data_IF_192851156864
#
_entry.id   IF_192851156864
#
_cell.length_a   1.000
_cell.length_b   1.000
_cell.length_c   1.000
_cell.angle_alpha   90.00
_cell.angle_beta   90.00
_cell.angle_gamma   90.00
#
_symmetry.space_group_name_H-M   'P 1'
#
loop_
_entity.id
_entity.type
_entity.pdbx_description
1 polymer ?
#
# COMPACT_ATOMS: atom_id res chain seq x y z
N UNK A 1 16.24 86.21 3.02
CA UNK A 1 16.97 85.90 2.97
C UNK A 1 17.06 84.60 4.77
N UNK A 2 17.85 83.97 4.35
CA UNK A 2 18.50 83.28 5.51
C UNK A 2 17.16 81.83 5.47
N UNK A 3 17.36 80.52 5.28
CA UNK A 3 18.30 79.52 5.13
C UNK A 3 17.95 78.35 5.55
N UNK A 4 18.16 77.41 4.59
CA UNK A 4 18.50 76.12 4.54
C UNK A 4 18.69 74.97 6.10
N UNK A 5 17.40 74.41 6.72
CA UNK A 5 18.09 72.96 7.28
C UNK A 5 17.41 72.25 7.09
N UNK A 6 17.38 70.80 6.31
CA UNK A 6 16.58 69.57 6.03
C UNK A 6 17.55 68.72 7.15
N UNK A 7 17.37 68.52 8.08
CA UNK A 7 17.07 67.69 8.60
C UNK A 7 17.11 66.11 8.66
N UNK A 8 18.44 65.27 8.03
CA UNK A 8 18.06 63.74 7.70
C UNK A 8 17.51 62.98 8.72
N UNK A 9 16.93 62.08 8.81
CA UNK A 9 16.64 61.42 9.95
C UNK A 9 16.63 59.68 9.38
N UNK A 10 17.77 59.35 9.83
CA UNK A 10 18.37 57.57 9.45
C UNK A 10 17.39 56.65 9.74
N UNK A 11 16.58 56.14 9.32
CA UNK A 11 15.95 54.80 9.53
C UNK A 11 16.81 53.90 8.93
N UNK A 12 17.05 53.31 10.36
CA UNK A 12 17.70 52.26 10.21
C UNK A 12 16.42 51.00 9.95
N UNK A 13 17.05 50.35 8.64
CA UNK A 13 16.30 49.20 8.06
C UNK A 13 16.82 47.44 8.63
N UNK A 14 16.21 47.00 9.76
CA UNK A 14 16.60 45.66 10.11
C UNK A 14 16.14 44.89 9.24
N UNK A 15 16.98 44.36 8.19
CA UNK A 15 17.22 43.32 7.34
C UNK A 15 16.42 41.93 8.22
N UNK A 16 15.18 41.79 8.14
CA UNK A 16 14.82 39.96 8.34
C UNK A 16 15.38 39.27 7.60
N UNK A 17 16.65 38.51 7.34
CA UNK A 17 16.91 37.31 6.48
C UNK A 17 15.68 36.71 6.02
N UNK A 18 15.19 36.41 5.27
CA UNK A 18 14.53 35.54 4.42
C UNK A 18 15.43 34.08 4.06
N UNK A 19 14.85 33.13 5.00
CA UNK A 19 15.41 31.68 4.65
C UNK A 19 15.17 31.48 3.16
N UNK A 20 15.22 31.79 1.74
CA UNK A 20 15.42 30.94 0.91
C UNK A 20 15.09 29.30 1.03
N UNK A 21 14.07 28.90 0.93
CA UNK A 21 14.66 26.97 1.03
C UNK A 21 15.31 26.91 -0.17
N UNK A 22 16.24 26.08 0.03
CA UNK A 22 17.13 25.46 -1.02
C UNK A 22 16.64 24.58 -2.14
N UNK A 23 16.79 25.36 -3.40
CA UNK A 23 16.99 24.75 -4.41
C UNK A 23 17.26 23.45 -4.73
N UNK A 24 16.42 22.34 -4.44
CA UNK A 24 17.32 20.95 -4.93
C UNK A 24 17.97 21.01 -6.30
N UNK A 25 19.27 20.93 -6.28
CA UNK A 25 19.92 20.52 -7.84
C UNK A 25 19.34 19.48 -8.12
N UNK A 26 18.47 19.04 -9.52
CA UNK A 26 18.24 18.45 -10.42
C UNK A 26 19.46 18.24 -10.53
N UNK A 27 20.84 17.15 -10.31
CA UNK A 27 21.23 16.11 -10.87
C UNK A 27 21.23 15.04 -11.27
N UNK A 28 21.14 14.67 -12.62
CA UNK A 28 21.03 13.15 -12.89
C UNK A 28 21.00 11.90 -11.97
N UNK A 29 20.96 11.84 -11.05
CA UNK A 29 21.33 10.41 -9.95
C UNK A 29 20.55 9.39 -10.89
N UNK A 30 20.01 8.82 -11.70
CA UNK A 30 20.09 7.81 -11.89
C UNK A 30 20.15 6.73 -10.15
N UNK A 31 19.06 6.85 -9.46
CA UNK A 31 19.07 6.02 -8.24
C UNK A 31 19.97 5.06 -9.01
N UNK A 32 20.91 4.08 -7.97
CA UNK A 32 21.98 2.99 -8.26
C UNK A 32 20.38 1.85 -7.76
N UNK A 33 19.22 2.00 -7.17
CA UNK A 33 18.08 1.24 -7.42
C UNK A 33 17.48 1.15 -8.68
N UNK A 34 17.82 1.78 -9.25
CA UNK A 34 16.67 1.66 -10.83
C UNK A 34 17.00 0.60 -11.49
N UNK A 35 18.40 0.43 -11.25
CA UNK A 35 18.92 -0.52 -12.28
C UNK A 35 18.78 -2.06 -11.51
N UNK A 36 18.21 -2.33 -10.33
CA UNK A 36 17.50 -3.64 -9.62
C UNK A 36 16.05 -3.41 -9.96
N UNK A 37 15.22 -2.29 -10.55
CA UNK A 37 14.16 -2.81 -10.72
C UNK A 37 13.58 -2.95 -12.28
N UNK A 38 12.89 -4.24 -12.60
CA UNK A 38 12.31 -4.72 -13.27
C UNK A 38 10.99 -4.61 -13.51
N UNK A 39 10.64 -4.90 -14.75
CA UNK A 39 9.07 -5.09 -15.12
C UNK A 39 9.30 -6.73 -15.02
N UNK A 40 7.59 -7.36 -14.26
CA UNK A 40 7.65 -8.60 -14.50
C UNK A 40 6.38 -9.12 -15.14
N UNK A 41 5.61 -8.47 -15.41
CA UNK A 41 4.09 -8.43 -15.87
C UNK A 41 3.53 -7.03 -16.34
N UNK A 42 2.62 -6.80 -17.47
CA UNK A 42 1.98 -5.93 -17.61
C UNK A 42 0.70 -6.03 -18.48
N UNK A 43 -0.44 -5.56 -17.80
CA UNK A 43 -1.64 -5.65 -18.16
C UNK A 43 -2.02 -4.88 -19.27
N UNK A 44 -3.05 -5.27 -19.93
CA UNK A 44 -3.86 -4.47 -21.09
C UNK A 44 -4.46 -3.29 -20.57
N UNK A 45 -4.69 -2.28 -21.28
CA UNK A 45 -5.11 -0.70 -20.79
C UNK A 45 -6.17 -1.35 -20.01
N UNK A 46 -6.73 -0.51 -19.41
CA UNK A 46 -7.91 -0.18 -18.24
C UNK A 46 -7.95 -1.52 -17.40
N UNK A 47 -6.66 -2.18 -17.18
CA UNK A 47 -6.36 -2.49 -15.75
C UNK A 47 -5.79 -1.66 -14.34
N UNK A 48 -6.01 -1.80 -13.39
CA UNK A 48 -5.47 -0.96 -12.03
C UNK A 48 -5.35 -2.24 -10.93
N UNK A 49 -4.03 -2.43 -10.69
CA UNK A 49 -3.95 -3.75 -10.30
C UNK A 49 -3.38 -3.60 -8.47
N UNK A 50 -4.40 -3.70 -7.90
CA UNK A 50 -4.62 -2.91 -6.70
C UNK A 50 -3.91 -3.55 -5.37
N UNK A 51 -4.09 -4.98 -5.26
CA UNK A 51 -3.50 -5.56 -3.85
C UNK A 51 -2.39 -6.85 -4.50
N UNK A 52 -1.22 -7.34 -3.60
CA UNK A 52 -1.02 -8.46 -4.11
C UNK A 52 -0.14 -9.52 -2.78
N UNK A 53 -0.48 -10.79 -2.92
CA UNK A 53 -0.08 -11.55 -1.97
C UNK A 53 0.79 -12.63 -2.75
N UNK A 54 2.16 -13.12 -2.00
CA UNK A 54 3.16 -13.75 -2.91
C UNK A 54 2.20 -15.27 -2.26
N UNK A 55 2.69 -16.29 -3.27
CA UNK A 55 2.12 -17.73 -2.81
C UNK A 55 3.62 -18.43 -2.72
N UNK A 56 3.41 -19.47 -1.88
CA UNK A 56 4.41 -20.18 -1.13
C UNK A 56 5.55 -20.79 -2.15
N UNK A 57 5.07 -20.73 -3.88
CA UNK A 57 5.50 -21.37 -4.61
C UNK A 57 6.21 -20.69 -5.38
N UNK A 58 6.02 -19.34 -5.19
CA UNK A 58 7.03 -17.79 -5.53
C UNK A 58 5.60 -17.45 -6.71
N UNK A 59 5.00 -18.05 -7.21
CA UNK A 59 3.81 -17.32 -7.73
C UNK A 59 3.20 -15.42 -6.99
N UNK A 60 2.66 -14.93 -8.20
CA UNK A 60 1.97 -13.82 -7.55
C UNK A 60 0.47 -13.57 -7.76
N UNK A 61 -0.38 -13.50 -6.71
CA UNK A 61 -1.64 -13.26 -6.51
C UNK A 61 -1.64 -11.99 -6.89
N UNK A 62 -2.43 -11.20 -7.77
CA UNK A 62 -2.99 -10.05 -7.52
C UNK A 62 -4.65 -9.44 -7.49
N UNK A 63 -4.82 -8.38 -6.84
CA UNK A 63 -6.34 -8.33 -7.32
C UNK A 63 -6.57 -6.60 -8.29
N UNK A 64 -7.39 -6.72 -8.64
CA UNK A 64 -7.91 -5.41 -9.94
C UNK A 64 -8.87 -4.77 -8.98
N UNK A 65 -8.68 -3.44 -9.06
CA UNK A 65 -9.60 -2.59 -8.16
C UNK A 65 -10.86 -2.25 -9.48
N UNK A 66 -10.57 -1.95 -10.72
CA UNK A 66 -11.61 -1.95 -11.06
C UNK A 66 -12.50 -2.94 -11.87
N UNK A 67 -12.04 -4.31 -12.02
CA UNK A 67 -12.52 -5.22 -11.82
C UNK A 67 -12.51 -6.89 -10.87
N UNK A 68 -14.12 -7.62 -10.68
CA UNK A 68 -13.65 -7.84 -9.68
C UNK A 68 -13.05 -9.65 -9.13
N UNK A 69 -11.95 -9.71 -9.63
CA UNK A 69 -10.80 -10.83 -10.26
C UNK A 69 -9.69 -10.53 -9.09
N UNK A 70 -8.98 -11.98 -9.22
CA UNK A 70 -7.99 -12.65 -9.26
C UNK A 70 -7.23 -12.96 -10.11
N UNK A 71 -6.08 -13.09 -10.21
CA UNK A 71 -5.47 -13.27 -10.97
C UNK A 71 -3.81 -13.92 -10.43
N UNK A 72 -3.44 -14.47 -11.35
CA UNK A 72 -2.11 -15.45 -10.78
C UNK A 72 -0.98 -14.84 -11.75
N UNK A 73 -0.11 -14.65 -11.60
CA UNK A 73 1.28 -14.42 -12.13
C UNK A 73 2.19 -15.06 -12.12
N UNK A 74 2.93 -15.76 -12.67
CA UNK A 74 4.30 -16.46 -12.94
C UNK A 74 5.29 -15.70 -13.46
N UNK A 75 6.07 -14.95 -12.14
CA UNK A 75 7.47 -14.78 -13.09
C UNK A 75 8.18 -15.88 -13.45
N UNK A 76 8.76 -15.12 -14.53
CA UNK A 76 10.12 -15.17 -15.72
C UNK A 76 10.92 -14.56 -15.26
N UNK A 77 12.51 -15.01 -15.67
CA UNK A 77 13.55 -13.79 -15.92
C UNK A 77 13.61 -13.36 -17.28
N UNK A 78 12.86 -13.13 -17.92
CA UNK A 78 12.44 -13.09 -19.50
C UNK A 78 10.98 -12.70 -19.38
N UNK A 79 10.95 -11.10 -19.88
CA UNK A 79 9.84 -10.85 -19.32
C UNK A 79 8.51 -11.45 -20.28
N UNK A 80 8.71 -11.58 -21.64
CA UNK A 80 7.79 -12.33 -22.57
C UNK A 80 7.75 -13.92 -21.97
N UNK A 81 8.39 -14.48 -21.21
CA UNK A 81 8.05 -15.77 -20.15
C UNK A 81 7.24 -15.45 -19.22
N UNK A 82 6.96 -14.86 -18.72
CA UNK A 82 6.07 -14.55 -17.37
C UNK A 82 4.94 -14.35 -17.88
N UNK A 83 3.51 -15.52 -17.10
CA UNK A 83 2.29 -16.09 -17.71
C UNK A 83 1.50 -15.33 -16.55
N UNK A 84 0.23 -15.01 -17.11
CA UNK A 84 -0.95 -14.33 -16.25
C UNK A 84 -1.98 -15.68 -16.49
N UNK A 85 -2.65 -15.81 -15.02
CA UNK A 85 -4.09 -16.63 -15.46
C UNK A 85 -5.09 -16.21 -15.07
N UNK A 86 -5.90 -16.26 -15.61
CA UNK A 86 -7.44 -15.58 -14.23
C UNK A 86 -7.67 -16.68 -13.25
N UNK A 87 -7.71 -16.74 -12.05
CA UNK A 87 -7.82 -17.35 -10.81
C UNK A 87 -9.59 -17.44 -10.39
N UNK A 88 -10.07 -16.25 -10.36
CA UNK A 88 -11.13 -15.92 -9.67
C UNK A 88 -11.92 -14.88 -10.62
N UNK A 89 -13.16 -14.55 -10.84
CA UNK A 89 -13.98 -13.55 -11.07
C UNK A 89 -15.39 -13.93 -9.90
N UNK A 90 -15.19 -12.23 -9.08
CA UNK A 90 -16.66 -12.46 -8.16
C UNK A 90 -17.95 -11.99 -9.01
N UNK A 91 -19.13 -12.88 -9.36
CA UNK A 91 -19.60 -12.17 -9.76
C UNK A 91 -20.97 -11.33 -8.90
N UNK A 92 -21.28 -10.45 -9.80
CA UNK A 92 -22.25 -9.40 -8.40
C UNK A 92 -21.27 -8.70 -7.78
N UNK A 93 -19.87 -8.31 -7.78
CA UNK A 93 -18.87 -7.12 -7.44
C UNK A 93 -18.66 -6.05 -7.89
N UNK A 94 -17.95 -5.26 -7.49
CA UNK A 94 -17.69 -3.65 -8.48
C UNK A 94 -15.97 -4.40 -8.48
N UNK A 95 -15.39 -4.04 -7.98
CA UNK A 95 -13.79 -4.20 -7.20
C UNK A 95 -13.11 -5.74 -6.33
N UNK A 96 -12.03 -6.15 -6.69
CA UNK A 96 -11.44 -6.74 -5.45
C UNK A 96 -10.02 -6.10 -4.68
N UNK A 97 -10.13 -5.68 -3.72
CA UNK A 97 -9.05 -4.95 -3.23
C UNK A 97 -8.02 -5.65 -2.24
N UNK A 98 -8.09 -5.63 -1.12
CA UNK A 98 -7.17 -6.60 0.10
C UNK A 98 -7.06 -8.18 -0.33
N UNK A 99 -5.60 -8.66 -0.58
CA UNK A 99 -5.48 -10.15 -0.24
C UNK A 99 -4.87 -10.72 0.76
N UNK A 100 -5.08 -11.32 2.34
CA UNK A 100 -4.13 -11.97 2.46
C UNK A 100 -3.87 -13.81 2.49
N UNK A 101 -3.16 -13.76 2.91
CA UNK A 101 -3.04 -15.68 2.97
C UNK A 101 -3.06 -15.83 4.68
N UNK A 102 -3.96 -17.09 4.83
CA UNK A 102 -4.63 -17.62 5.92
C UNK A 102 -3.78 -19.27 6.31
N UNK A 103 -3.56 -19.70 5.59
CA UNK A 103 -2.98 -20.91 5.21
C UNK A 103 -1.65 -20.91 3.96
N UNK A 104 -1.10 -21.58 3.74
CA UNK A 104 -0.52 -22.19 2.54
C UNK A 104 -1.80 -22.32 1.74
N UNK A 105 -1.15 -21.65 0.71
CA UNK A 105 -2.53 -21.79 -0.85
C UNK A 105 -3.83 -21.37 -0.20
N UNK A 106 -4.33 -20.86 0.95
CA UNK A 106 -5.80 -20.26 1.11
C UNK A 106 -5.66 -19.36 1.68
N UNK A 107 -6.16 -18.36 1.31
CA UNK A 107 -6.63 -16.63 0.68
C UNK A 107 -8.00 -16.11 1.15
N UNK A 108 -7.91 -15.11 1.64
CA UNK A 108 -9.19 -14.55 2.56
C UNK A 108 -8.81 -13.39 1.49
N UNK A 109 -9.63 -13.15 0.61
CA UNK A 109 -9.82 -11.77 -0.52
C UNK A 109 -10.82 -10.96 -0.25
N UNK A 110 -10.65 -9.14 -0.40
CA UNK A 110 -11.88 -8.12 -0.17
C UNK A 110 -12.51 -8.12 -2.04
N UNK A 111 -13.92 -8.36 -2.10
CA UNK A 111 -14.49 -7.83 -3.16
C UNK A 111 -15.48 -7.53 -2.89
N UNK A 112 -15.43 -5.58 -3.35
CA UNK A 112 -16.01 -4.68 -2.72
C UNK A 112 -16.50 -5.16 -1.22
N UNK A 113 -17.69 -5.16 -0.41
CA UNK A 113 -17.22 -5.29 0.95
C UNK A 113 -17.90 -7.02 1.28
N UNK A 114 -17.81 -7.69 0.01
CA UNK A 114 -17.37 -9.16 0.77
C UNK A 114 -16.44 -9.73 1.18
N UNK A 115 -15.71 -10.62 1.93
CA UNK A 115 -15.11 -11.13 2.49
C UNK A 115 -15.00 -12.37 1.74
N UNK A 116 -13.77 -13.05 0.58
CA UNK A 116 -13.93 -14.19 0.33
C UNK A 116 -12.68 -15.18 0.84
N UNK A 117 -13.19 -16.59 1.61
CA UNK A 117 -11.98 -17.21 1.34
C UNK A 117 -12.04 -17.93 -0.12
N UNK A 118 -10.53 -17.83 -0.62
CA UNK A 118 -9.52 -18.55 -1.88
C UNK A 118 -9.14 -19.80 -1.68
N UNK A 119 -9.29 -20.87 -2.23
CA UNK A 119 -8.54 -22.08 -1.84
C UNK A 119 -8.03 -22.46 -3.48
N UNK A 120 -6.63 -22.62 -3.06
CA UNK A 120 -5.88 -22.90 -4.05
C UNK A 120 -4.77 -24.31 -3.66
N UNK A 121 -5.54 -24.79 -3.06
CA UNK A 121 -4.56 -25.86 -2.54
C UNK A 121 -4.52 -27.24 -3.11
N UNK A 122 -5.82 -27.32 -4.45
CA UNK A 122 -6.38 -28.27 -4.69
C UNK A 122 -5.04 -28.37 -6.07
N UNK A 123 -4.40 -29.49 -6.35
CA UNK A 123 -3.77 -30.28 -7.58
C UNK A 123 -4.16 -29.67 -9.07
N UNK A 124 -4.94 -29.34 -9.11
CA UNK A 124 -6.30 -29.53 -10.59
C UNK A 124 -6.32 -28.07 -10.93
N UNK A 125 -5.82 -27.14 -9.76
CA UNK A 125 -5.43 -25.57 -10.09
C UNK A 125 -6.52 -24.81 -10.29
N UNK A 126 -7.39 -25.72 -9.89
CA UNK A 126 -9.09 -24.49 -9.70
C UNK A 126 -9.10 -23.97 -8.63
N UNK A 127 -9.37 -22.80 -8.25
CA UNK A 127 -9.63 -22.23 -7.18
C UNK A 127 -11.15 -22.50 -6.44
N UNK A 128 -11.26 -22.24 -5.69
CA UNK A 128 -12.75 -22.77 -4.65
C UNK A 128 -13.01 -21.58 -3.88
N UNK A 129 -13.79 -20.95 -3.80
CA UNK A 129 -14.32 -19.97 -3.54
C UNK A 129 -15.37 -20.06 -2.57
N UNK A 130 -15.69 -19.26 -1.26
CA UNK A 130 -16.38 -19.54 -0.23
C UNK A 130 -16.79 -18.06 0.51
N UNK A 131 -17.73 -17.42 0.02
CA UNK A 131 -18.14 -16.62 1.23
C UNK A 131 -17.80 -16.51 2.59
N UNK A 132 -17.24 -16.24 3.07
CA UNK A 132 -16.96 -15.79 4.93
C UNK A 132 -18.07 -14.62 5.29
N UNK A 133 -17.85 -13.69 5.00
CA UNK A 133 -19.15 -12.91 5.38
C UNK A 133 -19.61 -11.31 4.39
N UNK A 134 -20.36 -10.40 4.53
CA UNK A 134 -20.52 -9.32 4.31
C UNK A 134 -21.00 -8.28 5.30
N UNK A 135 -19.71 -6.83 5.11
CA UNK A 135 -20.08 -5.64 6.32
C UNK A 135 -20.61 -4.73 5.20
N UNK A 136 -22.03 -4.18 5.32
CA UNK A 136 -22.84 -3.82 4.85
C UNK A 136 -22.63 -2.53 5.00
N UNK A 137 -21.54 -1.70 5.25
CA UNK A 137 -21.13 -0.38 5.48
C UNK A 137 -19.52 -0.28 5.38
N UNK A 138 -19.31 1.10 5.09
CA UNK A 138 -18.07 1.31 4.85
C UNK A 138 -17.15 0.57 3.37
N UNK A 139 -15.89 1.08 3.34
CA UNK A 139 -15.26 0.75 1.84
C UNK A 139 -13.90 0.12 2.14
N UNK A 140 -14.12 -1.42 2.14
CA UNK A 140 -13.20 -2.57 2.59
C UNK A 140 -11.88 -2.29 1.32
N UNK A 141 -10.62 -1.81 1.96
CA UNK A 141 -9.42 -1.98 1.44
C UNK A 141 -8.18 -2.88 1.85
N UNK A 142 -7.34 -2.66 2.35
CA UNK A 142 -6.54 -3.34 2.57
C UNK A 142 -6.12 -4.29 3.64
N UNK A 143 -5.91 -5.87 3.69
CA UNK A 143 -5.99 -6.56 4.63
C UNK A 143 -5.22 -7.27 4.92
N UNK A 144 -4.83 -7.47 6.30
CA UNK A 144 -4.07 -8.59 6.86
C UNK A 144 -4.14 -9.73 8.12
N UNK A 145 -3.59 -10.78 8.12
CA UNK A 145 -3.81 -11.89 9.24
C UNK A 145 -3.47 -11.22 10.30
N UNK A 146 -4.27 -11.14 11.02
CA UNK A 146 -3.83 -10.90 12.55
C UNK A 146 -3.35 -12.44 13.18
N UNK A 147 -4.18 -13.36 13.25
CA UNK A 147 -4.02 -14.59 14.21
C UNK A 147 -4.17 -15.97 13.65
N UNK A 148 -2.97 -16.55 13.06
CA UNK A 148 -3.31 -18.07 12.14
C UNK A 148 -3.47 -18.74 12.91
N UNK A 149 -3.97 -18.81 14.10
CA UNK A 149 -4.13 -19.93 15.15
C UNK A 149 -5.68 -19.79 15.71
N UNK A 150 -6.34 -18.53 15.27
CA UNK A 150 -7.63 -18.33 15.78
C UNK A 150 -8.22 -17.80 14.54
N UNK A 151 -7.60 -18.06 13.76
CA UNK A 151 -8.19 -17.66 12.27
C UNK A 151 -9.27 -16.06 11.52
N UNK A 152 -8.65 -14.94 12.57
CA UNK A 152 -8.69 -13.70 12.49
C UNK A 152 -8.23 -13.08 11.60
N UNK A 153 -8.53 -11.92 10.50
CA UNK A 153 -7.83 -11.30 9.91
C UNK A 153 -8.19 -9.64 10.40
N UNK A 154 -7.37 -8.64 10.18
CA UNK A 154 -7.85 -7.38 10.26
C UNK A 154 -7.97 -6.90 9.52
N UNK A 155 -9.04 -5.67 8.82
CA UNK A 155 -9.66 -5.22 7.68
C UNK A 155 -9.64 -3.72 7.75
N UNK A 156 -8.80 -3.03 7.21
CA UNK A 156 -8.99 -1.49 7.12
C UNK A 156 -10.14 -0.80 6.30
N UNK A 157 -11.17 -0.04 7.08
CA UNK A 157 -12.23 0.56 6.17
C UNK A 157 -11.74 2.12 5.76
N UNK A 158 -11.51 2.18 4.74
CA UNK A 158 -10.77 3.74 4.46
C UNK A 158 -11.78 4.72 4.01
N UNK A 159 -13.17 4.10 4.20
CA UNK A 159 -13.97 5.09 4.69
C UNK A 159 -14.80 5.90 5.98
N UNK A 160 -14.69 4.39 6.87
CA UNK A 160 -15.08 4.77 8.18
C UNK A 160 -13.91 5.11 9.09
N UNK A 161 -12.51 5.63 8.51
CA UNK A 161 -11.26 5.50 9.04
C UNK A 161 -10.89 4.35 10.92
N UNK A 162 -11.73 3.52 10.16
CA UNK A 162 -11.09 2.11 11.15
C UNK A 162 -10.80 0.92 10.78
N UNK A 163 -10.42 -0.16 12.02
CA UNK A 163 -10.32 -1.61 11.06
C UNK A 163 -10.88 -2.09 11.78
N UNK A 164 -11.71 -2.98 10.92
CA UNK A 164 -12.66 -4.38 11.74
C UNK A 164 -11.54 -5.28 11.61
N UNK A 165 -12.11 -6.36 13.12
CA UNK A 165 -11.68 -7.70 13.35
C UNK A 165 -12.59 -8.42 12.04
N UNK A 166 -12.14 -9.71 11.86
CA UNK A 166 -13.12 -10.66 11.21
C UNK A 166 -12.77 -12.14 11.39
N UNK A 167 -13.29 -12.89 12.21
CA UNK A 167 -13.06 -14.56 12.30
C UNK A 167 -13.45 -15.14 10.74
N UNK A 168 -12.48 -15.52 10.22
CA UNK A 168 -12.78 -16.28 9.09
C UNK A 168 -13.63 -17.90 9.17
N UNK A 169 -13.78 -18.70 10.75
CA UNK A 169 -14.02 -19.46 10.52
C UNK A 169 -15.74 -19.32 10.75
N UNK A 170 -16.48 -18.08 11.69
CA UNK A 170 -18.00 -18.26 12.12
C UNK A 170 -18.13 -16.70 11.13
N UNK A 171 -17.21 -16.43 10.48
CA UNK A 171 -17.92 -15.04 9.96
C UNK A 171 -17.92 -13.65 10.84
N UNK A 172 -17.97 -14.14 12.16
CA UNK A 172 -18.57 -12.70 12.99
C UNK A 172 -17.12 -11.71 12.65
N UNK A 173 -17.84 -10.69 12.70
CA UNK A 173 -16.66 -9.10 12.67
C UNK A 173 -17.61 -8.16 13.63
N UNK A 174 -15.93 -7.39 13.96
CA UNK A 174 -16.01 -6.36 14.96
C UNK A 174 -15.56 -5.30 14.76
N UNK A 175 -15.66 -3.71 15.05
CA UNK A 175 -14.91 -2.88 15.27
C UNK A 175 -13.19 -3.11 15.85
N UNK A 176 -12.23 -3.22 15.28
CA UNK A 176 -11.21 -3.73 15.89
C UNK A 176 -10.01 -2.86 16.62
N UNK A 177 -10.11 -1.82 15.76
CA UNK A 177 -9.16 -0.02 16.20
C UNK A 177 -9.73 1.15 15.48
N UNK A 178 -10.11 2.37 16.41
CA UNK A 178 -9.86 3.09 16.00
C UNK A 178 -9.56 4.36 16.51
N UNK A 179 -8.90 5.64 15.58
CA UNK A 179 -8.01 6.36 16.03
C UNK A 179 -8.74 7.65 15.09
N UNK A 180 -7.85 8.91 15.36
CA UNK A 180 -7.79 9.80 14.63
C UNK A 180 -6.95 9.40 13.42
N UNK A 181 -5.66 9.18 13.81
CA UNK A 181 -4.43 8.81 12.54
C UNK A 181 -5.24 7.93 11.72
N UNK A 182 -6.67 7.39 11.28
CA UNK A 182 -7.39 6.20 10.51
C UNK A 182 -8.69 7.28 9.65
N UNK A 183 -8.63 8.59 10.36
CA UNK A 183 -9.53 9.02 9.89
C UNK A 183 -10.04 9.72 8.27
N UNK A 184 -10.72 9.38 7.81
CA UNK A 184 -10.91 9.58 6.36
C UNK A 184 -11.43 11.18 5.83
N UNK A 185 -10.23 11.87 5.24
CA UNK A 185 -10.85 12.97 4.63
C UNK A 185 -10.94 13.17 2.95
N UNK A 186 -10.78 14.45 2.62
CA UNK A 186 -11.08 14.74 0.37
C UNK A 186 -9.59 15.02 0.26
N UNK A 187 -8.55 14.96 1.17
CA UNK A 187 -7.17 16.28 0.21
C UNK A 187 -6.69 15.73 -0.91
N UNK A 188 -6.68 14.38 -0.77
CA UNK A 188 -6.11 13.44 -2.64
C UNK A 188 -8.05 13.45 -3.58
N UNK A 189 -8.50 13.97 -3.41
CA UNK A 189 -9.72 13.58 -3.93
C UNK A 189 -11.22 13.53 -3.90
N UNK A 190 -10.83 11.93 -3.43
CA UNK A 190 -11.72 10.67 -3.17
C UNK A 190 -11.58 10.83 -1.26
N UNK A 191 -12.59 10.59 -0.98
CA UNK A 191 -12.71 10.52 0.46
C UNK A 191 -11.93 8.60 0.82
N UNK A 192 -10.69 8.75 1.68
CA UNK A 192 -10.13 8.10 1.73
C UNK A 192 -9.43 8.10 2.93
N UNK A 193 -8.91 7.10 3.65
CA UNK A 193 -8.29 7.30 5.22
C UNK A 193 -7.26 6.30 5.52
N UNK A 194 -7.34 5.30 6.42
CA UNK A 194 -6.44 4.42 6.58
C UNK A 194 -6.85 3.36 4.83
N UNK A 195 -5.68 2.55 4.64
CA UNK A 195 -5.43 1.92 3.52
C UNK A 195 -5.03 0.84 4.06
N UNK A 196 -3.66 0.71 3.28
CA UNK A 196 -2.65 -0.70 4.15
C UNK A 196 -2.65 -0.35 5.37
N UNK A 197 -2.64 -2.00 5.35
CA UNK A 197 -2.57 -2.71 7.02
C UNK A 197 -1.60 -3.89 7.29
N UNK A 198 -1.29 -4.15 8.03
CA UNK A 198 0.10 -5.64 8.19
C UNK A 198 0.34 -5.62 9.13
N UNK A 199 0.68 -6.89 9.54
CA UNK A 199 0.56 -7.17 11.20
C UNK A 199 2.23 -7.73 11.08
N UNK A 200 2.84 -7.22 12.18
CA UNK A 200 4.17 -7.93 12.61
C UNK A 200 4.14 -7.94 14.09
N UNK A 201 4.79 -9.18 14.42
CA UNK A 201 4.71 -9.28 15.79
C UNK A 201 3.16 -9.03 16.66
N UNK A 202 3.20 -8.56 17.72
CA UNK A 202 2.03 -7.85 18.12
C UNK A 202 1.55 -6.21 17.99
N UNK A 203 2.16 -5.90 16.45
CA UNK A 203 2.00 -4.51 16.48
C UNK A 203 0.72 -4.81 15.15
N UNK A 204 -0.13 -3.74 14.87
CA UNK A 204 -0.53 -3.34 13.54
C UNK A 204 0.15 -2.14 13.24
N UNK A 205 0.32 -2.26 11.47
CA UNK A 205 1.22 -1.18 10.92
C UNK A 205 0.10 -0.75 10.11
N UNK A 206 -0.18 0.37 9.52
CA UNK A 206 -0.94 1.11 9.15
C UNK A 206 -0.23 2.40 8.11
N UNK A 207 -1.32 2.80 7.32
CA UNK A 207 -0.84 3.95 6.52
C UNK A 207 -2.33 4.93 6.11
N UNK A 208 -2.44 5.96 6.75
CA UNK A 208 -3.26 6.90 6.05
C UNK A 208 -3.30 7.66 4.51
N UNK A 209 -3.86 7.61 3.88
CA UNK A 209 -3.29 7.78 2.55
C UNK A 209 -3.41 9.55 2.20
N UNK A 210 -4.23 10.19 2.50
CA UNK A 210 -4.49 11.41 2.40
C UNK A 210 -3.49 12.33 3.60
N UNK A 211 -3.32 11.87 4.73
CA UNK A 211 -2.94 11.92 6.00
C UNK A 211 -1.17 12.18 5.82
N UNK A 212 -1.15 11.37 4.94
CA UNK A 212 0.53 10.73 4.39
C UNK A 212 1.16 10.09 6.04
N UNK A 213 0.44 9.59 6.48
CA UNK A 213 0.82 8.81 7.75
C UNK A 213 1.63 7.49 7.61
N UNK A 214 2.38 7.07 8.19
CA UNK A 214 2.95 5.76 8.58
C UNK A 214 2.89 5.51 9.93
N UNK A 215 2.21 4.65 10.66
CA UNK A 215 1.81 4.56 11.97
C UNK A 215 1.40 3.36 12.36
N UNK A 216 1.64 2.72 13.60
CA UNK A 216 1.21 1.43 14.35
C UNK A 216 0.50 1.70 15.90
N UNK A 217 -0.09 0.34 15.83
CA UNK A 217 -0.41 0.35 17.60
C UNK A 217 -0.08 -0.98 18.01
N UNK A 218 0.28 -1.27 19.27
CA UNK A 218 0.20 -2.65 19.93
C UNK A 218 -1.08 -3.53 20.06
N UNK A 219 -1.29 -4.46 19.62
CA UNK A 219 -2.30 -5.26 20.01
C UNK A 219 -2.43 -6.48 20.72
N UNK A 220 -3.21 -6.68 21.26
CA UNK A 220 -3.38 -8.47 21.46
C UNK A 220 -3.95 -9.39 20.06
N UNK A 221 -3.27 -10.02 19.60
CA UNK A 221 -3.95 -10.54 18.70
C UNK A 221 -4.44 -11.43 18.84
N UNK A 222 -5.36 -12.21 19.66
CA UNK A 222 -6.54 -12.64 19.55
C UNK A 222 -7.88 -11.81 19.85
N UNK A 223 -7.80 -11.28 20.61
CA UNK A 223 -9.01 -10.25 20.69
C UNK A 223 -8.79 -8.78 19.83
N UNK A 224 -7.82 -8.73 19.25
CA UNK A 224 -7.32 -7.51 18.31
C UNK A 224 -7.54 -5.36 18.73
N UNK A 225 -7.45 -6.17 20.10
CA UNK A 225 -7.48 -4.93 21.15
C UNK A 225 -6.33 -4.24 20.97
N UNK A 226 -6.46 -2.85 20.88
CA UNK A 226 -5.43 -1.93 21.32
C UNK A 226 -4.30 -2.33 22.69
N UNK A 227 -3.68 -2.52 22.98
CA UNK A 227 -2.75 -2.69 24.20
C UNK A 227 -1.41 -1.78 24.36
N UNK A 228 -1.52 -0.15 23.84
CA UNK A 228 -0.92 0.92 24.03
C UNK A 228 -1.05 2.22 23.13
N UNK A 229 -0.02 3.02 22.91
CA UNK A 229 -0.80 4.17 22.28
C UNK A 229 -0.64 3.97 20.76
N UNK A 230 -1.39 4.49 19.95
CA UNK A 230 -0.98 4.65 18.73
C UNK A 230 0.05 5.56 18.42
N UNK A 231 1.60 4.99 17.81
CA UNK A 231 2.60 5.83 17.16
C UNK A 231 2.05 6.16 16.32
N UNK A 232 2.72 7.39 15.77
CA UNK A 232 2.95 7.84 14.05
C UNK A 232 4.73 7.40 14.36
N UNK A 233 4.93 6.78 13.28
CA UNK A 233 6.46 6.10 13.01
C UNK A 233 7.02 7.93 12.19
N UNK A 234 6.29 7.70 11.10
CA UNK A 234 6.91 8.59 9.93
C UNK A 234 5.67 9.52 8.95
N UNK A 235 5.99 10.69 8.73
CA UNK A 235 4.73 11.70 8.15
C UNK A 235 5.39 12.38 6.73
N UNK A 236 4.36 12.69 5.55
CA UNK A 236 4.72 13.22 4.53
C UNK A 236 5.44 12.27 3.46
N UNK A 237 5.31 11.28 3.16
CA UNK A 237 5.23 9.88 2.16
C UNK A 237 3.70 9.59 1.97
N UNK A 238 3.00 9.86 0.93
CA UNK A 238 1.96 9.17 0.93
C UNK A 238 1.94 8.15 0.36
N UNK A 239 1.15 6.74 1.13
CA UNK A 239 1.12 5.83 1.00
C UNK A 239 -0.25 4.93 0.54
N UNK A 240 -0.08 4.11 -0.82
CA UNK A 240 -1.49 3.14 -1.11
C UNK A 240 -1.83 2.04 0.21
N UNK A 241 -0.65 1.18 0.03
CA UNK A 241 -0.43 -0.13 0.83
C UNK A 241 1.36 0.03 0.63
N UNK A 242 1.34 -1.21 1.46
CA UNK A 242 3.04 -1.65 1.74
C UNK A 242 3.23 -2.94 1.99
N UNK A 243 4.52 -3.54 1.96
CA UNK A 243 5.47 -4.71 2.72
C UNK A 243 6.16 -4.15 4.17
N UNK A 244 5.85 -5.38 4.91
CA UNK A 244 6.98 -5.23 5.91
C UNK A 244 7.90 -5.94 6.41
N UNK A 245 8.89 -6.07 6.49
CA UNK A 245 9.99 -6.86 6.82
C UNK A 245 10.12 -7.55 8.19
N UNK A 246 11.15 -8.80 8.29
CA UNK A 246 11.39 -9.29 9.39
C UNK A 246 11.90 -8.26 10.35
N UNK A 247 12.80 -7.32 9.87
CA UNK A 247 13.21 -6.64 10.61
C UNK A 247 12.71 -5.01 11.08
N UNK A 248 11.19 -5.29 10.48
CA UNK A 248 10.22 -3.79 10.66
C UNK A 248 10.84 -2.84 9.90
N UNK A 249 12.05 -3.00 8.59
CA UNK A 249 11.56 -2.14 7.90
C UNK A 249 10.68 -2.31 7.02
N UNK A 250 9.67 -0.93 6.54
CA UNK A 250 8.38 -1.14 5.59
C UNK A 250 8.79 -0.49 3.96
N UNK A 251 8.24 -1.12 3.32
CA UNK A 251 8.11 -0.53 2.03
C UNK A 251 6.75 0.02 1.41
N UNK A 252 6.89 1.08 1.90
CA UNK A 252 5.49 2.11 0.78
C UNK A 252 5.30 2.34 -0.16
N UNK A 253 4.24 1.76 -0.79
CA UNK A 253 4.29 1.99 -2.19
C UNK A 253 3.07 3.60 -2.44
N UNK A 254 4.07 4.27 -3.17
CA UNK A 254 3.83 5.83 -2.99
C UNK A 254 2.77 6.08 -3.94
N UNK A 255 1.74 5.66 -4.38
CA UNK A 255 0.35 5.85 -5.41
C UNK A 255 0.81 7.23 -5.95
N UNK A 256 0.09 8.27 -5.73
CA UNK A 256 0.22 9.44 -7.14
C UNK A 256 1.74 10.38 -6.82
N UNK A 257 2.76 10.29 -5.76
CA UNK A 257 4.42 10.33 -6.10
C UNK A 257 4.96 9.63 -6.47
N UNK A 258 4.60 8.35 -7.23
CA UNK A 258 5.27 7.57 -8.34
C UNK A 258 6.34 6.74 -7.86
N UNK A 259 6.28 6.91 -6.54
CA UNK A 259 7.63 6.41 -6.00
C UNK A 259 7.20 4.73 -4.71
N UNK A 260 8.32 4.25 -4.50
CA UNK A 260 8.32 3.27 -3.63
C UNK A 260 9.45 3.91 -2.40
N UNK A 261 9.20 3.89 -1.45
CA UNK A 261 9.84 4.54 0.07
C UNK A 261 10.13 3.61 0.90
N UNK A 262 11.19 3.25 1.67
CA UNK A 262 11.55 2.43 2.66
C UNK A 262 11.21 3.53 3.40
N UNK A 263 10.46 2.66 5.06
CA UNK A 263 10.71 3.67 6.28
C UNK A 263 10.97 2.92 6.92
N UNK A 264 11.97 3.05 8.26
CA UNK A 264 12.26 2.59 9.34
C UNK A 264 11.57 3.49 10.47
N UNK A 265 11.30 2.61 11.70
CA UNK A 265 10.99 2.55 13.05
C UNK A 265 11.35 4.08 13.88
N UNK A 266 12.70 4.54 13.45
CA UNK A 266 13.34 5.64 13.48
C UNK A 266 12.66 6.91 13.06
N UNK A 267 11.56 6.97 12.70
CA UNK A 267 10.80 7.47 12.14
C UNK A 267 11.61 8.37 10.16
N UNK A 268 12.98 7.67 9.52
CA UNK A 268 13.37 8.18 8.83
C UNK A 268 12.73 7.43 7.66
N UNK A 269 12.90 7.77 6.18
CA UNK A 269 12.00 7.25 5.07
C UNK A 269 13.10 7.77 3.81
N UNK A 270 13.29 7.00 3.06
CA UNK A 270 14.26 7.23 1.96
C UNK A 270 13.24 6.24 0.74
N UNK A 271 13.31 7.34 -0.94
CA UNK A 271 13.23 6.50 -1.94
C UNK A 271 14.10 6.18 -2.37
N UNK A 272 12.98 4.67 -2.71
CA UNK A 272 14.57 3.49 -3.51
C UNK A 272 14.26 3.17 -4.87
N UNK A 273 13.15 3.82 -5.39
CA UNK A 273 12.61 3.05 -6.90
C UNK A 273 11.66 4.88 -7.21
N UNK A 274 11.67 4.55 -8.31
CA UNK A 274 10.89 5.96 -9.12
C UNK A 274 11.39 7.16 -8.52
N UNK A 275 10.27 8.37 -8.94
CA UNK A 275 9.91 9.65 -9.00
C UNK A 275 8.82 10.16 -9.25
N UNK A 276 8.45 11.42 -9.06
CA UNK A 276 7.40 12.45 -9.67
C UNK A 276 6.94 11.85 -10.76
N UNK A 277 8.00 11.69 -11.82
CA UNK A 277 7.60 11.45 -13.15
C UNK A 277 8.38 10.60 -13.54
N UNK A 278 8.40 9.31 -12.77
CA UNK A 278 8.29 7.80 -13.07
C UNK A 278 7.31 7.12 -13.80
N UNK A 279 7.38 6.15 -14.59
CA UNK A 279 6.87 5.33 -15.69
C UNK A 279 6.64 4.27 -15.11
N UNK A 280 7.67 3.79 -14.17
CA UNK A 280 7.74 2.49 -14.29
C UNK A 280 7.02 1.91 -12.39
N UNK A 281 7.36 2.75 -11.68
CA UNK A 281 6.61 2.61 -10.90
C UNK A 281 5.14 3.90 -10.26
N UNK A 282 4.66 4.08 -11.61
CA UNK A 282 3.60 5.37 -11.79
C UNK A 282 2.29 4.36 -11.38
N UNK A 283 1.72 5.38 -9.95
CA UNK A 283 0.64 5.02 -9.57
C UNK A 283 1.10 3.63 -8.46
N UNK A 284 2.23 3.36 -7.41
CA UNK A 284 2.79 2.46 -7.15
C UNK A 284 1.42 2.06 -6.19
N UNK A 285 0.42 0.71 -6.04
CA UNK A 285 -0.84 0.60 -4.98
C UNK A 285 -0.61 -0.35 -3.91
N UNK A 286 0.21 -1.25 -4.55
CA UNK A 286 0.74 -2.04 -3.19
C UNK A 286 2.02 -2.68 -3.22
N UNK A 287 2.92 -2.85 -2.42
CA UNK A 287 3.83 -4.12 -2.56
C UNK A 287 3.91 -5.64 -1.36
N UNK A 288 4.73 -6.68 -2.00
CA UNK A 288 5.09 -7.89 -1.06
C UNK A 288 6.48 -8.58 -1.18
N UNK A 289 7.39 -8.98 -0.36
CA UNK A 289 7.90 -9.18 -0.30
C UNK A 289 8.14 -10.90 -0.63
N UNK A 290 8.91 -11.34 -1.95
CA UNK A 290 9.54 -12.45 -2.48
C UNK A 290 9.67 -13.52 -1.08
N UNK A 291 9.83 -14.34 -1.58
CA UNK A 291 9.71 -15.67 -0.80
C UNK A 291 11.01 -16.42 -0.94
N UNK A 292 11.60 -17.48 -0.09
CA UNK A 292 13.03 -18.09 -0.61
C UNK A 292 14.08 -17.48 -0.78
N UNK A 293 14.36 -18.17 -2.25
CA UNK A 293 15.50 -17.47 -3.25
C UNK A 293 15.46 -16.30 -3.81
N UNK A 294 13.84 -15.57 -3.65
CA UNK A 294 13.71 -14.41 -3.55
C UNK A 294 12.80 -13.60 -2.57
N UNK A 295 13.73 -13.83 -1.22
CA UNK A 295 13.34 -13.16 -0.31
C UNK A 295 14.16 -11.34 -0.05
N UNK A 296 14.81 -11.58 -1.10
CA UNK A 296 15.32 -10.07 -1.80
C UNK A 296 14.67 -9.14 -2.68
N UNK A 297 13.40 -9.75 -3.00
CA UNK A 297 12.83 -9.25 -3.93
C UNK A 297 11.67 -8.79 -3.00
N UNK A 298 11.03 -7.29 -4.00
CA UNK A 298 9.90 -6.65 -3.52
C UNK A 298 9.27 -6.67 -4.84
N UNK A 299 8.50 -7.29 -4.94
CA UNK A 299 7.15 -7.15 -5.55
C UNK A 299 6.32 -5.97 -5.50
N UNK A 300 5.67 -5.21 -6.56
CA UNK A 300 5.18 -4.11 -6.27
C UNK A 300 4.20 -3.71 -7.53
N UNK A 301 3.07 -3.59 -6.87
CA UNK A 301 1.70 -3.45 -8.24
C UNK A 301 1.62 -2.01 -8.75
N UNK A 302 0.91 -1.50 -9.66
CA UNK A 302 0.87 -0.38 -9.78
C UNK A 302 -0.49 -0.21 -11.18
N UNK A 303 -1.25 1.05 -10.58
CA UNK A 303 -2.55 1.55 -10.90
C UNK A 303 -2.58 2.00 -11.90
N UNK A 304 -1.78 1.41 -12.99
CA UNK A 304 -1.75 1.90 -15.00
C UNK A 304 -1.77 3.11 -15.20
N UNK A 305 -0.30 4.13 -14.84
CA UNK A 305 0.17 4.65 -15.31
C UNK A 305 -0.70 6.01 -15.38
N UNK A 306 -1.76 6.31 -14.25
CA UNK A 306 -2.24 7.43 -14.26
C UNK A 306 -2.06 8.57 -12.53
N UNK A 307 -2.71 9.95 -13.44
CA UNK A 307 -2.47 10.24 -12.02
C UNK A 307 -4.01 10.25 -11.35
N UNK A 308 -5.00 10.36 -12.08
CA UNK A 308 -6.13 10.22 -11.43
C UNK A 308 -6.65 8.95 -10.63
N UNK A 309 -7.18 8.52 -9.45
CA UNK A 309 -7.05 7.65 -8.56
C UNK A 309 -8.72 7.12 -8.90
N UNK A 310 -9.19 8.28 -9.79
CA UNK A 310 -10.90 7.64 -10.17
C UNK A 310 -11.02 6.86 -11.33
N UNK A 311 -9.80 7.05 -12.36
CA UNK A 311 -10.22 6.63 -13.67
C UNK A 311 -9.14 5.69 -13.90
N UNK A 312 -9.71 4.28 -14.62
CA UNK A 312 -8.75 3.11 -15.09
C UNK A 312 -8.34 3.14 -16.33
N UNK A 313 -7.59 3.44 -17.09
CA UNK A 313 -7.49 4.27 -18.65
C UNK A 313 -5.89 3.53 -18.95
N UNK A 314 -4.80 3.28 -18.21
CA UNK A 314 -3.76 2.59 -18.24
C UNK A 314 -3.60 1.16 -17.84
N UNK A 315 -2.17 1.20 -18.06
CA UNK A 315 -1.89 -0.62 -18.11
C UNK A 315 -1.06 -0.82 -16.57
N UNK A 316 -2.12 -1.28 -15.80
CA UNK A 316 -1.72 -1.80 -14.48
C UNK A 316 -0.13 -2.84 -14.64
N UNK A 317 0.98 -2.65 -14.11
CA UNK A 317 2.10 -3.91 -14.26
C UNK A 317 1.77 -4.45 -13.06
N UNK A 318 3.21 -4.99 -12.69
CA UNK A 318 3.96 -5.46 -11.30
C UNK A 318 5.30 -5.54 -11.65
N UNK A 319 6.14 -4.74 -10.77
CA UNK A 319 7.60 -4.43 -10.72
C UNK A 319 8.27 -5.33 -9.73
N UNK A 320 9.64 -5.55 -10.20
CA UNK A 320 10.58 -6.48 -9.25
C UNK A 320 11.89 -5.55 -8.98
N UNK A 321 11.47 -4.76 -7.41
CA UNK A 321 12.86 -4.40 -7.07
C UNK A 321 13.77 -5.29 -6.39
N UNK A 322 15.05 -5.46 -7.00
CA UNK A 322 16.02 -6.28 -5.59
C UNK A 322 16.53 -5.62 -4.59
N UNK A 323 16.13 -5.94 -3.17
CA UNK A 323 16.86 -4.77 -2.64
C UNK A 323 18.15 -5.58 -2.27
N UNK A 324 19.02 -4.39 -1.72
CA UNK A 324 20.42 -4.56 -1.17
C UNK A 324 20.09 -5.01 0.34
N UNK A 325 19.87 -6.50 1.12
CA UNK A 325 20.07 -6.83 2.41
C UNK A 325 21.36 -6.95 2.93
#
# INVERSE_FOLDING_TARGET
MLSHFLIFVFLSVFAFARNTPNRYNQQNHRNHHDQLLREVYQFPNATWVENIAVRPNGNLLVTLVNTPEVWEIIPSGPLEQSRARLVHHFSNAQMATGITELTPDVYAVISSNHVWKLDLSKKDGKAITKLINYIPIGSLNGMTLLNKAAGIVAIADCQLGLVWRLDTTSGEYSVMLKDQTMEANYDIGPLLGINGVKVLGDYVYYVNTPQRLYCRVRVDTFTGQAVGPYEIISKGVIADDFAISAHGVAYLAGLTDNVVARAFLNGTQEVIAGSLNSTAVMTATSAALGRNKYANVLYITTGGETTDVTSYTGRGKIMALTLDL
#
